data_IF_242336659616
#
_entry.id   IF_242336659616
#
_cell.length_a   1.000
_cell.length_b   1.000
_cell.length_c   1.000
_cell.angle_alpha   90.00
_cell.angle_beta   90.00
_cell.angle_gamma   90.00
#
_symmetry.space_group_name_H-M   'P 1'
#
loop_
_entity.id
_entity.type
_entity.pdbx_description
1 polymer ?
#
# COMPACT_ATOMS: atom_id res chain seq x y z
N UNK A 1 -19.04 -4.51 -34.93
CA UNK A 1 -18.15 -3.07 -34.10
C UNK A 1 -17.43 -2.17 -35.32
N UNK A 2 -17.04 -0.94 -33.92
CA UNK A 2 -17.19 0.12 -35.10
C UNK A 2 -15.24 0.15 -34.66
N UNK A 3 -14.90 0.11 -35.79
CA UNK A 3 -13.75 -0.20 -36.40
C UNK A 3 -13.11 1.64 -35.94
N UNK A 4 -13.76 2.56 -35.68
CA UNK A 4 -13.22 3.89 -35.42
C UNK A 4 -12.83 3.71 -33.68
N UNK A 5 -13.41 2.90 -32.68
CA UNK A 5 -13.09 2.87 -31.54
C UNK A 5 -11.70 1.83 -31.21
N UNK A 6 -11.42 1.40 -31.96
CA UNK A 6 -9.97 0.49 -32.15
C UNK A 6 -8.60 1.26 -32.11
N UNK A 7 -8.88 2.27 -32.66
CA UNK A 7 -7.74 3.34 -32.96
C UNK A 7 -7.80 4.15 -32.09
N UNK A 8 -8.31 4.15 -30.96
CA UNK A 8 -8.32 5.30 -29.54
C UNK A 8 -7.74 3.59 -28.40
N UNK A 9 -7.43 2.57 -28.55
CA UNK A 9 -6.62 1.88 -27.93
C UNK A 9 -5.10 1.88 -28.03
N UNK A 10 -4.70 1.96 -26.84
CA UNK A 10 -3.14 2.20 -26.82
C UNK A 10 -2.37 1.03 -27.18
N UNK A 11 -1.57 1.29 -28.14
CA UNK A 11 -1.00 -0.08 -29.13
C UNK A 11 -0.15 -0.60 -28.07
N UNK A 12 0.37 -2.09 -28.23
CA UNK A 12 1.80 -2.69 -27.50
C UNK A 12 3.28 -1.68 -27.77
N UNK A 13 3.60 -1.70 -26.70
CA UNK A 13 4.96 -1.11 -26.98
C UNK A 13 4.93 0.60 -26.49
N UNK A 14 3.62 1.25 -26.51
CA UNK A 14 3.60 2.65 -26.80
C UNK A 14 3.81 3.46 -25.17
N UNK A 15 4.54 3.55 -24.81
CA UNK A 15 4.03 4.31 -23.68
C UNK A 15 5.55 4.46 -22.94
N UNK A 16 6.60 4.97 -21.83
CA UNK A 16 7.43 5.01 -20.78
C UNK A 16 7.98 3.62 -20.38
N UNK A 17 8.84 2.98 -20.70
CA UNK A 17 9.45 2.01 -19.93
C UNK A 17 9.27 2.09 -18.72
N UNK A 18 9.30 0.79 -17.85
CA UNK A 18 9.37 0.41 -16.59
C UNK A 18 10.94 0.95 -15.89
N UNK A 19 11.40 1.95 -15.49
CA UNK A 19 12.61 1.91 -14.67
C UNK A 19 13.32 0.69 -13.43
N UNK A 20 12.20 -0.45 -13.68
CA UNK A 20 12.62 -1.44 -12.54
C UNK A 20 11.85 -2.73 -13.72
N UNK A 21 13.07 -3.59 -13.71
CA UNK A 21 12.94 -4.92 -14.64
C UNK A 21 12.00 -5.75 -13.89
N UNK A 22 10.93 -6.83 -15.04
CA UNK A 22 10.64 -7.65 -14.02
C UNK A 22 10.85 -8.30 -12.75
N UNK A 23 12.23 -8.77 -13.08
CA UNK A 23 13.30 -9.61 -11.47
C UNK A 23 12.83 -8.73 -10.29
N UNK A 24 13.12 -7.38 -10.49
CA UNK A 24 13.21 -6.69 -9.24
C UNK A 24 11.81 -6.32 -8.62
N UNK A 25 10.56 -6.18 -9.67
CA UNK A 25 9.30 -6.27 -9.12
C UNK A 25 8.90 -7.25 -8.27
N UNK A 26 9.23 -8.46 -8.72
CA UNK A 26 8.99 -9.55 -8.02
C UNK A 26 9.70 -9.72 -6.64
N UNK A 27 11.29 -9.15 -6.70
CA UNK A 27 12.00 -9.23 -5.70
C UNK A 27 10.98 -7.79 -4.50
N UNK A 28 10.84 -6.44 -5.14
CA UNK A 28 10.09 -5.87 -4.06
C UNK A 28 8.51 -6.44 -3.93
N UNK A 29 7.53 -7.12 -4.55
CA UNK A 29 6.54 -8.14 -3.91
C UNK A 29 6.75 -8.86 -2.88
N UNK A 30 8.15 -9.41 -3.29
CA UNK A 30 8.45 -10.13 -1.67
C UNK A 30 8.42 -9.70 -0.68
N UNK A 31 8.95 -8.34 -0.71
CA UNK A 31 9.61 -7.49 0.84
C UNK A 31 8.22 -7.09 0.70
N UNK A 32 7.18 -6.90 0.27
CA UNK A 32 5.76 -6.39 0.62
C UNK A 32 5.05 -7.00 1.22
N UNK A 33 5.29 -8.52 0.93
CA UNK A 33 4.45 -9.74 1.25
C UNK A 33 5.42 -9.92 2.97
N UNK A 34 6.32 -9.60 2.76
CA UNK A 34 6.57 -9.83 4.08
C UNK A 34 6.59 -8.93 5.23
N UNK A 35 6.54 -7.91 4.82
CA UNK A 35 6.35 -6.49 5.92
C UNK A 35 5.42 -5.97 5.46
N UNK A 36 3.86 -5.98 5.97
CA UNK A 36 2.67 -5.20 5.58
C UNK A 36 3.27 -3.75 6.44
N UNK A 37 4.23 -3.51 7.21
CA UNK A 37 4.08 -2.18 7.90
C UNK A 37 5.65 -0.99 7.10
N UNK A 38 5.76 -1.95 5.78
CA UNK A 38 6.88 -0.85 4.70
C UNK A 38 6.35 0.47 4.42
N UNK A 39 6.65 1.50 4.83
CA UNK A 39 6.45 2.63 4.40
C UNK A 39 6.86 3.16 3.05
N UNK A 40 6.37 4.08 2.11
CA UNK A 40 7.19 4.79 1.04
C UNK A 40 8.17 5.10 1.42
N UNK A 41 8.99 6.02 2.26
CA UNK A 41 10.07 6.40 2.52
C UNK A 41 11.49 5.27 2.79
N UNK A 42 10.37 4.32 3.45
CA UNK A 42 11.33 2.90 4.10
C UNK A 42 11.65 2.08 2.38
N UNK A 43 10.30 1.93 2.09
CA UNK A 43 10.90 0.67 0.42
C UNK A 43 11.45 1.79 -0.13
N UNK A 44 11.36 3.24 -0.06
CA UNK A 44 12.34 4.16 -1.20
C UNK A 44 14.05 3.17 -0.93
N UNK A 45 14.50 3.50 0.59
CA UNK A 45 15.78 3.27 0.79
C UNK A 45 16.42 2.09 0.62
N UNK A 46 15.36 1.42 0.77
CA UNK A 46 15.51 -0.13 0.55
C UNK A 46 15.91 -0.15 -1.01
N UNK A 47 15.19 0.02 -1.71
CA UNK A 47 15.32 0.06 -3.19
C UNK A 47 16.41 0.81 -3.88
N UNK A 48 17.13 1.51 -3.03
CA UNK A 48 17.94 2.24 -3.64
C UNK A 48 19.60 1.75 -3.00
N UNK A 49 19.41 0.94 -1.69
CA UNK A 49 20.11 0.51 -1.41
C UNK A 49 20.39 -1.06 -2.04
N UNK A 50 19.52 -1.52 -2.27
CA UNK A 50 19.62 -3.33 -3.19
C UNK A 50 19.91 -3.35 -4.24
N UNK A 51 18.81 -1.91 -4.99
CA UNK A 51 18.56 -2.52 -6.36
C UNK A 51 19.86 -1.33 -7.13
N UNK A 52 20.70 -0.43 -6.38
CA UNK A 52 21.31 0.65 -6.57
C UNK A 52 20.12 1.98 -7.59
N UNK A 53 18.63 2.25 -7.40
CA UNK A 53 18.31 3.05 -7.96
C UNK A 53 17.41 4.22 -7.28
N UNK A 54 17.66 5.11 -7.64
CA UNK A 54 16.76 6.42 -7.06
C UNK A 54 15.57 6.30 -7.65
N UNK A 55 14.28 6.00 -7.41
CA UNK A 55 13.25 6.32 -7.25
C UNK A 55 12.71 7.75 -6.62
N UNK A 56 12.05 7.98 -7.01
CA UNK A 56 11.04 9.19 -6.74
C UNK A 56 10.09 8.82 -5.94
N UNK A 57 9.51 9.17 -4.81
CA UNK A 57 8.38 8.91 -3.83
C UNK A 57 7.04 8.37 -5.02
N UNK A 58 6.55 9.43 -5.62
CA UNK A 58 5.29 9.05 -6.48
C UNK A 58 5.34 7.84 -7.18
N UNK A 59 6.73 7.31 -7.71
CA UNK A 59 7.23 6.59 -8.49
C UNK A 59 6.97 5.18 -7.36
N UNK A 60 7.39 5.13 -6.17
CA UNK A 60 7.17 3.92 -5.69
C UNK A 60 5.78 3.86 -4.82
N UNK A 61 5.06 5.18 -4.75
CA UNK A 61 3.60 4.91 -4.77
C UNK A 61 2.74 4.28 -5.62
N UNK A 62 3.12 4.72 -6.67
CA UNK A 62 2.57 3.50 -8.32
C UNK A 62 3.02 2.41 -8.25
N UNK A 63 3.82 1.92 -7.60
CA UNK A 63 4.24 0.79 -7.94
C UNK A 63 3.83 -0.35 -6.90
N UNK A 64 3.79 0.47 -5.59
CA UNK A 64 3.26 -0.58 -4.25
C UNK A 64 1.46 -0.63 -4.81
N UNK A 65 1.17 0.48 -5.50
CA UNK A 65 -0.32 -0.08 -6.38
C UNK A 65 -0.78 -0.53 -7.03
N UNK A 66 0.40 -1.00 -7.94
CA UNK A 66 0.81 -1.71 -9.30
C UNK A 66 1.19 -2.94 -8.68
N UNK A 67 1.44 -3.37 -7.70
CA UNK A 67 1.77 -4.75 -6.82
C UNK A 67 0.43 -5.07 -6.09
N UNK A 68 -0.63 -4.42 -5.95
CA UNK A 68 -1.58 -4.40 -4.84
C UNK A 68 -1.55 -4.39 -3.42
N UNK A 69 -0.52 -3.92 -3.05
CA UNK A 69 -0.16 -3.61 -1.75
C UNK A 69 -1.43 -2.23 -1.39
N UNK A 70 -1.91 -2.92 -0.59
CA UNK A 70 -3.15 -2.17 0.47
C UNK A 70 -2.98 -2.17 1.55
N UNK A 71 -3.10 -0.53 1.79
CA UNK A 71 -2.92 -0.68 3.42
C UNK A 71 -4.41 -1.17 3.93
N UNK A 72 -4.61 -2.18 4.44
CA UNK A 72 -5.60 -2.17 4.90
C UNK A 72 -5.91 -1.26 6.28
N UNK A 73 -6.70 0.26 6.26
CA UNK A 73 -6.55 1.00 7.47
C UNK A 73 -7.22 0.84 8.35
N UNK A 74 -7.15 0.30 9.48
CA UNK A 74 -8.50 -0.17 10.26
C UNK A 74 -9.56 1.37 10.39
N UNK A 75 -10.34 0.46 10.22
CA UNK A 75 -11.84 2.04 10.31
C UNK A 75 -12.07 2.49 11.44
N UNK A 76 -11.81 3.67 12.30
CA UNK A 76 -11.52 4.67 13.12
C UNK A 76 -12.78 3.68 14.14
N UNK A 77 -12.23 3.49 15.37
CA UNK A 77 -13.05 2.89 16.43
C UNK A 77 -14.05 3.65 17.06
N UNK A 78 -15.39 3.48 16.82
CA UNK A 78 -16.89 3.88 17.14
C UNK A 78 -16.26 4.42 18.73
N UNK A 79 -16.50 5.56 19.31
CA UNK A 79 -16.35 6.11 20.84
C UNK A 79 -16.74 5.06 21.61
N UNK A 80 -18.30 4.65 21.62
CA UNK A 80 -19.00 4.00 22.43
C UNK A 80 -17.75 2.42 22.73
N UNK A 81 -17.14 2.19 21.83
CA UNK A 81 -16.23 1.10 22.10
C UNK A 81 -14.76 1.43 22.58
N UNK A 82 -14.71 2.27 23.77
CA UNK A 82 -13.13 3.09 23.95
C UNK A 82 -13.46 2.24 25.62
N UNK A 83 -12.24 1.55 25.45
CA UNK A 83 -11.81 0.52 26.18
C UNK A 83 -11.96 1.11 27.91
N UNK A 84 -11.47 2.40 27.85
CA UNK A 84 -11.76 3.08 28.93
C UNK A 84 -13.13 3.28 29.72
N UNK A 85 -13.68 3.67 29.03
CA UNK A 85 -14.91 3.64 29.00
C UNK A 85 -15.84 2.76 30.33
N UNK A 86 -15.75 1.79 28.67
CA UNK A 86 -16.35 0.54 29.54
C UNK A 86 -15.81 -0.07 31.10
N UNK A 87 -14.74 -0.03 31.19
CA UNK A 87 -14.30 -0.42 32.41
C UNK A 87 -14.71 0.64 33.30
N UNK A 88 -14.51 1.91 33.04
CA UNK A 88 -15.10 2.96 33.87
C UNK A 88 -16.89 2.11 34.29
N UNK A 89 -17.07 2.39 33.08
CA UNK A 89 -18.70 1.91 33.40
C UNK A 89 -19.03 0.50 33.97
N UNK A 90 -18.28 -0.26 34.32
CA UNK A 90 -18.15 -1.84 35.10
C UNK A 90 -17.78 -1.34 36.46
N UNK A 91 -16.79 -0.98 37.01
CA UNK A 91 -16.22 -0.27 37.93
C UNK A 91 -17.67 0.41 38.79
N UNK A 92 -18.05 1.37 38.02
CA UNK A 92 -19.00 1.87 38.51
C UNK A 92 -20.31 1.23 39.35
N UNK A 93 -20.62 0.35 37.83
CA UNK A 93 -21.99 -1.08 38.79
C UNK A 93 -21.59 -1.80 39.51
N UNK A 94 -20.43 -2.52 40.16
CA UNK A 94 -19.74 -3.19 40.96
C UNK A 94 -19.81 -2.38 42.16
N UNK A 95 -19.60 -0.91 42.24
CA UNK A 95 -19.80 -0.07 43.49
C UNK A 95 -21.62 -0.27 43.84
N UNK A 96 -22.00 0.27 42.90
CA UNK A 96 -23.65 0.19 43.21
C UNK A 96 -24.55 -0.57 43.67
N UNK A 97 -24.15 -2.53 43.59
CA UNK A 97 -24.74 -3.36 43.95
C UNK A 97 -24.24 -3.22 45.41
#
# INVERSE_FOLDING_TARGET
MDESLDQLNVQPGRGRKSLLSIEEETTVKGWLSQDSQLTIDRLKVKIEEELEKCLGRSTIHRLMKKLSFSSITPWPRHYKQDAKILEEAKKNLEETL
#
